data_IF_947022324286
#
_entry.id   IF_947022324286
#
_cell.length_a   1.000
_cell.length_b   1.000
_cell.length_c   1.000
_cell.angle_alpha   90.00
_cell.angle_beta   90.00
_cell.angle_gamma   90.00
#
_symmetry.space_group_name_H-M   'P 1'
#
loop_
_entity.id
_entity.type
_entity.pdbx_description
1 polymer ?
#
# COMPACT_ATOMS: atom_id res chain seq x y z
N UNK A 1 13.64 19.12 -15.33
CA UNK A 1 13.12 18.72 -13.22
C UNK A 1 13.69 17.66 -12.99
N UNK A 2 14.21 17.17 -11.88
CA UNK A 2 14.77 16.08 -11.64
C UNK A 2 14.17 15.04 -10.46
N UNK A 3 13.42 14.19 -11.12
CA UNK A 3 12.37 12.70 -10.89
C UNK A 3 12.83 12.61 -9.29
N UNK A 4 12.23 12.23 -8.50
CA UNK A 4 12.03 11.87 -7.30
C UNK A 4 11.52 10.80 -6.83
N UNK A 5 11.92 9.70 -6.66
CA UNK A 5 11.57 8.65 -5.99
C UNK A 5 10.25 8.71 -4.96
N UNK A 6 9.06 8.20 -4.84
CA UNK A 6 7.89 8.39 -3.99
C UNK A 6 7.64 6.99 -4.09
N UNK A 7 7.53 6.67 -2.76
CA UNK A 7 6.95 5.16 -2.38
C UNK A 7 5.61 4.73 -1.80
N UNK A 8 4.79 4.06 -2.12
CA UNK A 8 3.78 3.15 -0.65
C UNK A 8 4.24 2.37 -0.13
N UNK A 9 4.46 2.39 1.31
CA UNK A 9 4.49 1.83 2.36
C UNK A 9 3.34 1.24 3.09
N UNK A 10 3.09 0.05 3.54
CA UNK A 10 2.13 -0.41 4.66
C UNK A 10 2.98 -0.42 5.93
N UNK A 11 2.02 0.65 6.75
CA UNK A 11 2.26 0.62 7.62
C UNK A 11 1.84 -0.93 8.76
N UNK A 12 2.49 -1.55 9.69
CA UNK A 12 2.46 -2.95 10.31
C UNK A 12 3.05 -2.99 11.67
N UNK A 13 2.69 -3.28 12.81
CA UNK A 13 3.20 -3.64 13.89
C UNK A 13 4.17 -4.53 13.79
N UNK A 14 4.97 -4.49 14.44
CA UNK A 14 6.14 -5.49 14.38
C UNK A 14 5.69 -6.24 15.11
N UNK A 15 5.52 -7.45 14.66
CA UNK A 15 4.94 -8.98 15.49
C UNK A 15 5.74 -9.58 16.36
N UNK A 16 5.32 -9.04 18.04
CA UNK A 16 6.60 -9.89 18.63
C UNK A 16 6.31 -11.82 18.86
N UNK A 17 6.67 -12.24 18.00
CA UNK A 17 7.10 -13.95 18.35
C UNK A 17 7.37 -14.38 16.94
N UNK A 18 8.33 -14.74 16.25
CA UNK A 18 8.49 -15.67 16.17
C UNK A 18 10.63 -16.04 16.58
N UNK A 19 10.63 -17.18 17.35
CA UNK A 19 11.75 -17.54 17.82
C UNK A 19 12.84 -17.35 16.52
N UNK A 20 13.67 -16.59 16.55
CA UNK A 20 15.29 -17.37 16.45
C UNK A 20 15.33 -18.85 16.73
N UNK A 21 14.27 -19.95 15.66
CA UNK A 21 15.30 -21.05 16.04
C UNK A 21 16.43 -21.32 15.15
N UNK A 22 17.80 -21.44 15.55
CA UNK A 22 19.21 -22.01 15.14
C UNK A 22 19.08 -23.15 15.04
N UNK A 23 18.44 -23.16 13.08
CA UNK A 23 18.69 -24.02 12.55
C UNK A 23 19.46 -24.02 10.84
N UNK A 24 20.84 -23.96 10.98
CA UNK A 24 21.07 -24.06 9.81
C UNK A 24 20.86 -24.92 8.64
N UNK A 25 20.40 -24.70 7.77
CA UNK A 25 20.10 -24.72 5.71
C UNK A 25 21.01 -24.40 5.29
N UNK A 26 22.07 -24.55 4.89
CA UNK A 26 23.43 -24.04 4.14
C UNK A 26 22.78 -23.98 2.59
N UNK A 27 22.24 -22.20 2.25
CA UNK A 27 21.72 -22.57 0.93
C UNK A 27 22.00 -20.91 0.24
N UNK A 28 22.41 -19.79 1.55
CA UNK A 28 22.56 -18.19 0.83
C UNK A 28 23.92 -18.09 1.37
N UNK A 29 25.03 -18.71 0.62
CA UNK A 29 26.66 -18.49 0.75
C UNK A 29 27.10 -18.03 -0.48
N UNK A 30 26.81 -17.21 -1.40
CA UNK A 30 27.45 -16.37 -2.46
C UNK A 30 26.69 -15.63 -3.31
N UNK A 31 26.97 -14.56 -2.77
CA UNK A 31 26.72 -13.38 -3.36
C UNK A 31 27.38 -12.80 -2.87
N UNK A 32 28.66 -12.59 -3.85
CA UNK A 32 29.89 -12.11 -4.19
C UNK A 32 29.53 -10.26 -3.36
N UNK A 33 29.66 -9.31 -2.61
CA UNK A 33 30.00 -7.79 -2.24
C UNK A 33 29.82 -7.23 -3.74
N UNK A 34 29.02 -6.94 -4.76
CA UNK A 34 29.41 -5.90 -5.71
C UNK A 34 29.99 -4.90 -5.15
N UNK A 35 31.10 -4.56 -5.33
CA UNK A 35 31.98 -3.21 -5.22
C UNK A 35 31.33 -2.28 -6.36
N UNK A 36 29.96 -1.91 -5.89
CA UNK A 36 29.85 -0.69 -7.16
C UNK A 36 30.76 0.69 -6.74
N UNK A 37 30.71 1.44 -7.85
CA UNK A 37 31.76 2.73 -7.44
C UNK A 37 30.84 3.67 -6.51
N UNK A 38 30.77 4.19 -5.92
CA UNK A 38 30.48 5.27 -4.75
C UNK A 38 30.37 6.53 -5.58
N UNK A 39 30.69 6.23 -7.25
CA UNK A 39 30.47 7.93 -7.27
C UNK A 39 29.56 8.72 -8.10
N UNK A 40 28.17 7.68 -7.63
CA UNK A 40 27.01 8.37 -8.02
C UNK A 40 26.37 8.51 -6.73
N UNK A 41 26.37 8.83 -5.65
CA UNK A 41 25.76 8.49 -4.79
C UNK A 41 25.22 10.26 -4.61
N UNK A 42 24.08 10.14 -4.93
CA UNK A 42 23.26 11.46 -4.74
C UNK A 42 23.15 11.84 -3.78
N UNK A 43 23.23 13.13 -3.06
CA UNK A 43 23.47 13.33 -1.81
C UNK A 43 21.77 13.61 -1.16
N UNK A 44 21.78 13.08 -0.10
CA UNK A 44 20.02 13.09 0.35
C UNK A 44 19.52 13.84 0.62
N UNK A 45 18.31 14.01 -0.15
CA UNK A 45 17.22 15.11 0.00
C UNK A 45 16.69 15.70 1.17
N UNK A 46 16.98 17.05 1.65
CA UNK A 46 16.23 17.77 2.82
C UNK A 46 14.88 17.59 3.03
N UNK A 47 14.34 16.69 3.84
CA UNK A 47 13.28 16.40 4.27
C UNK A 47 12.43 17.76 3.97
N UNK A 48 10.78 17.39 3.96
CA UNK A 48 10.10 18.61 3.03
C UNK A 48 9.15 19.31 4.35
N UNK A 49 9.16 20.26 4.74
CA UNK A 49 8.58 20.78 5.93
C UNK A 49 7.02 21.20 5.25
N UNK A 50 5.97 20.83 6.79
CA UNK A 50 4.87 20.54 6.00
C UNK A 50 4.25 21.66 7.16
N UNK A 51 3.09 22.39 6.77
CA UNK A 51 2.17 22.95 7.84
C UNK A 51 2.21 22.77 8.76
N UNK A 52 2.35 23.27 10.31
CA UNK A 52 1.71 22.50 11.70
C UNK A 52 -0.10 23.30 12.11
N UNK A 53 -0.13 23.81 11.66
CA UNK A 53 -1.65 24.48 11.11
C UNK A 53 -2.27 24.63 9.94
N UNK A 54 -3.86 24.40 10.47
CA UNK A 54 -4.79 25.07 8.81
C UNK A 54 -5.26 23.53 8.40
N UNK A 55 -5.68 22.53 9.16
CA UNK A 55 -6.44 21.47 9.15
C UNK A 55 -7.65 21.44 9.81
N UNK A 56 -8.77 21.20 9.22
CA UNK A 56 -10.14 20.64 10.27
C UNK A 56 -9.73 19.38 11.29
N UNK A 57 -9.86 19.69 12.39
CA UNK A 57 -10.15 19.13 13.54
C UNK A 57 -11.46 18.04 13.67
N UNK A 58 -11.49 16.99 13.51
CA UNK A 58 -12.24 16.06 13.55
C UNK A 58 -12.81 15.60 15.24
N UNK A 59 -14.07 15.54 15.18
CA UNK A 59 -14.65 15.37 16.87
C UNK A 59 -13.96 13.76 17.32
N UNK A 60 -13.35 13.17 18.09
CA UNK A 60 -12.64 12.05 18.36
C UNK A 60 -14.36 10.56 18.74
N UNK A 61 -15.18 11.46 18.23
CA UNK A 61 -16.70 10.41 18.63
C UNK A 61 -16.98 9.75 17.35
N UNK A 62 -16.31 10.64 16.29
CA UNK A 62 -16.93 10.41 15.24
C UNK A 62 -15.63 9.03 14.55
N UNK A 63 -16.00 7.47 14.14
CA UNK A 63 -15.46 6.77 13.63
C UNK A 63 -14.31 7.28 12.13
N UNK A 64 -13.69 7.47 11.88
CA UNK A 64 -13.36 7.73 10.39
C UNK A 64 -12.70 6.43 9.70
N UNK A 65 -13.22 6.20 8.34
CA UNK A 65 -12.14 5.38 7.54
C UNK A 65 -12.25 3.88 8.38
N UNK A 66 -10.96 3.60 8.80
CA UNK A 66 -10.53 1.97 9.21
C UNK A 66 -11.53 2.25 10.51
N UNK A 67 -11.27 3.28 11.08
CA UNK A 67 -11.99 3.07 12.30
C UNK A 67 -13.33 2.29 12.50
N UNK A 68 -14.64 2.38 11.25
CA UNK A 68 -15.80 2.10 11.09
C UNK A 68 -15.43 0.41 10.53
N UNK A 69 -14.32 -0.10 10.54
CA UNK A 69 -14.34 -1.11 10.11
C UNK A 69 -14.63 -2.07 10.94
N UNK A 70 -15.69 -2.88 11.44
CA UNK A 70 -16.30 -3.74 12.65
C UNK A 70 -15.20 -4.61 13.78
N UNK A 71 -14.06 -5.22 13.17
CA UNK A 71 -12.94 -5.74 13.62
C UNK A 71 -11.56 -4.44 13.30
N UNK A 72 -11.73 -3.07 13.61
CA UNK A 72 -10.72 -2.33 14.04
C UNK A 72 -10.55 -2.47 15.27
N UNK A 73 -8.97 -2.54 15.58
CA UNK A 73 -8.26 -2.39 17.13
C UNK A 73 -6.99 -1.28 16.77
N UNK A 74 -7.03 -0.21 17.35
CA UNK A 74 -6.26 0.77 16.65
C UNK A 74 -5.09 0.19 17.87
N UNK A 75 -4.50 -0.62 18.45
CA UNK A 75 -3.78 -0.95 19.12
C UNK A 75 -2.89 -1.94 18.49
N UNK A 76 -3.21 -2.70 16.99
CA UNK A 76 -2.97 -3.48 15.87
C UNK A 76 -2.53 -2.81 14.77
N UNK A 77 -2.25 -1.08 14.53
CA UNK A 77 -2.35 -0.47 13.92
C UNK A 77 -1.24 0.65 14.42
N UNK A 78 -0.11 0.70 13.68
CA UNK A 78 1.03 1.37 14.03
C UNK A 78 1.04 3.18 13.87
N UNK A 79 0.77 3.64 14.76
CA UNK A 79 0.70 5.07 14.67
C UNK A 79 1.90 5.78 13.83
N UNK A 80 1.35 6.15 12.47
CA UNK A 80 2.34 7.31 11.91
C UNK A 80 2.06 8.88 11.95
N UNK A 81 2.47 9.49 11.97
CA UNK A 81 2.60 11.18 11.29
C UNK A 81 3.13 11.69 10.28
N UNK A 82 2.29 12.59 9.61
CA UNK A 82 3.18 13.12 8.41
C UNK A 82 4.32 13.97 8.68
N UNK A 83 5.15 13.97 7.93
CA UNK A 83 6.43 14.44 8.34
C UNK A 83 7.26 13.81 9.03
N UNK A 84 6.87 12.55 9.50
CA UNK A 84 8.09 11.76 10.44
C UNK A 84 8.67 11.28 9.19
N UNK A 85 10.02 10.77 9.36
CA UNK A 85 11.30 10.31 8.87
C UNK A 85 11.40 8.70 9.49
N UNK A 86 10.69 7.73 8.49
CA UNK A 86 11.18 6.11 9.35
C UNK A 86 12.54 6.07 8.64
N UNK A 87 13.72 5.23 9.52
CA UNK A 87 14.77 4.44 9.39
C UNK A 87 15.98 5.85 8.64
N UNK A 88 15.33 7.46 9.48
CA UNK A 88 16.30 8.24 8.66
C UNK A 88 16.39 8.42 7.25
N UNK A 89 14.94 7.84 6.24
CA UNK A 89 15.62 7.74 5.06
C UNK A 89 14.19 8.03 4.49
N UNK A 90 13.32 7.52 4.87
CA UNK A 90 11.61 7.71 4.30
C UNK A 90 10.69 8.53 5.03
N UNK A 91 10.49 9.72 4.70
CA UNK A 91 9.75 10.84 5.10
C UNK A 91 8.01 10.57 4.75
N UNK A 92 7.34 10.41 5.69
CA UNK A 92 5.99 10.34 5.27
C UNK A 92 5.49 11.68 4.39
N UNK A 93 4.53 11.62 3.58
CA UNK A 93 3.91 12.81 3.06
C UNK A 93 2.56 12.63 3.21
N UNK A 94 1.52 11.05 3.60
CA UNK A 94 0.03 11.48 4.05
C UNK A 94 -0.23 9.97 3.56
N UNK A 95 -1.58 9.91 3.61
CA UNK A 95 -1.85 8.49 3.79
C UNK A 95 -2.90 8.45 2.74
N UNK A 96 -2.74 7.20 1.87
CA UNK A 96 -3.11 6.84 0.69
C UNK A 96 -4.72 5.81 0.92
N UNK A 97 -4.52 4.95 1.78
CA UNK A 97 -5.79 4.14 1.93
C UNK A 97 -5.71 3.44 3.20
N UNK A 98 -6.40 2.37 3.52
CA UNK A 98 -6.90 1.86 4.00
C UNK A 98 -7.26 0.27 4.49
N UNK A 99 -6.95 -0.61 5.16
CA UNK A 99 -7.25 -2.19 5.17
C UNK A 99 -8.15 -2.45 6.36
N UNK A 100 -8.19 -3.83 6.87
CA UNK A 100 -8.36 -4.34 7.47
C UNK A 100 -7.18 -4.82 8.35
N UNK A 101 -5.84 -4.61 8.07
CA UNK A 101 -4.88 -5.10 8.92
C UNK A 101 -3.98 -3.67 8.81
N UNK A 102 -3.68 -3.04 8.16
CA UNK A 102 -2.68 -1.68 7.91
C UNK A 102 -3.38 -0.33 6.93
N UNK A 103 -2.65 0.56 7.53
CA UNK A 103 -2.91 1.85 6.68
C UNK A 103 -1.77 1.89 5.72
N UNK A 104 -1.97 2.36 4.82
CA UNK A 104 -0.78 2.52 3.44
C UNK A 104 -0.44 4.40 3.43
N UNK A 105 0.56 4.29 3.02
CA UNK A 105 1.24 5.79 3.49
C UNK A 105 2.30 6.14 1.89
N UNK A 106 2.05 7.25 1.68
CA UNK A 106 3.27 7.65 0.60
C UNK A 106 4.12 8.19 1.61
N UNK A 107 5.66 7.64 0.90
CA UNK A 107 6.69 7.82 1.64
C UNK A 107 7.43 8.53 0.57
N UNK A 108 8.15 9.41 0.89
CA UNK A 108 9.45 9.64 0.12
C UNK A 108 10.98 9.83 0.49
N UNK A 109 11.60 9.15 -0.33
CA UNK A 109 12.70 8.44 0.03
C UNK A 109 13.93 9.61 -0.21
N UNK A 110 14.37 9.97 0.87
CA UNK A 110 15.63 11.21 1.00
C UNK A 110 16.91 10.54 0.13
N UNK A 111 17.12 9.64 -0.14
CA UNK A 111 18.10 8.72 -0.63
C UNK A 111 18.43 8.17 -1.78
N UNK A 112 16.97 7.86 -2.75
CA UNK A 112 17.19 7.72 -3.74
C UNK A 112 17.48 6.26 -4.30
N UNK A 113 17.83 5.29 -2.92
CA UNK A 113 18.46 3.98 -3.17
C UNK A 113 17.24 2.77 -3.29
N UNK A 114 17.26 1.91 -4.03
CA UNK A 114 16.12 1.16 -3.79
C UNK A 114 16.26 0.22 -2.56
N UNK A 115 15.23 -0.17 -1.98
CA UNK A 115 14.42 -1.08 -1.09
C UNK A 115 13.24 -1.22 -0.69
N UNK A 116 12.77 -2.29 -0.71
CA UNK A 116 11.53 -2.82 -1.02
C UNK A 116 10.19 -2.24 -0.28
N UNK A 117 9.75 -1.06 -1.32
CA UNK A 117 8.98 -0.56 -1.13
C UNK A 117 7.81 -0.75 -2.20
N UNK A 118 6.81 -0.50 -2.08
CA UNK A 118 5.68 -1.25 -3.34
C UNK A 118 5.83 0.32 -4.37
N UNK A 119 5.96 -0.26 -5.52
CA UNK A 119 5.72 1.05 -5.99
C UNK A 119 4.32 1.69 -6.02
N UNK A 120 4.27 3.26 -6.01
CA UNK A 120 3.08 4.12 -5.14
C UNK A 120 1.71 3.31 -6.70
N UNK A 121 0.72 2.77 -6.10
CA UNK A 121 -0.12 2.41 -6.99
C UNK A 121 -1.25 3.42 -6.48
N UNK A 122 -2.07 3.51 -7.84
CA UNK A 122 -3.12 4.83 -7.86
C UNK A 122 -4.31 3.76 -7.49
N UNK A 123 -5.87 4.34 -7.71
CA UNK A 123 -6.85 4.12 -7.68
C UNK A 123 -7.59 2.43 -7.95
N UNK A 124 -8.30 2.18 -6.59
CA UNK A 124 -8.72 0.52 -7.25
C UNK A 124 -9.65 0.65 -8.55
N UNK A 125 -9.88 -0.82 -8.84
CA UNK A 125 -10.97 -0.66 -9.67
C UNK A 125 -12.35 -0.71 -9.63
N UNK A 126 -12.63 -0.65 -8.07
CA UNK A 126 -13.91 -0.26 -7.22
C UNK A 126 -14.16 1.03 -7.72
N UNK A 127 -12.82 1.84 -7.19
CA UNK A 127 -13.24 3.28 -7.20
C UNK A 127 -13.15 3.76 -8.81
N UNK A 128 -12.58 3.71 -9.38
CA UNK A 128 -12.68 3.58 -10.62
C UNK A 128 -13.86 3.28 -11.23
N UNK A 129 -14.25 2.45 -10.89
CA UNK A 129 -15.82 1.96 -11.80
C UNK A 129 -16.59 2.86 -10.96
N UNK A 130 -17.14 3.50 -9.78
CA UNK A 130 -17.70 4.52 -9.23
C UNK A 130 -17.33 5.98 -9.71
N UNK A 131 -16.46 6.15 -10.51
CA UNK A 131 -15.84 7.37 -11.06
C UNK A 131 -16.63 7.62 -12.93
N UNK A 132 -17.02 6.32 -13.26
CA UNK A 132 -16.84 6.34 -15.38
C UNK A 132 -18.34 5.78 -15.35
N UNK A 133 -18.89 6.87 -16.11
CA UNK A 133 -20.34 7.57 -16.41
C UNK A 133 -21.29 5.56 -16.85
N UNK A 134 -22.57 5.96 -15.85
CA UNK A 134 -22.97 4.77 -15.64
C UNK A 134 -22.37 3.30 -14.74
N UNK A 135 -21.03 3.59 -14.34
CA UNK A 135 -20.63 2.23 -13.63
C UNK A 135 -19.74 1.33 -14.39
N UNK A 136 -19.70 1.52 -15.33
CA UNK A 136 -19.45 0.64 -16.73
C UNK A 136 -18.04 0.69 -16.64
N UNK A 137 -16.96 -0.14 -17.36
CA UNK A 137 -15.34 -0.42 -17.45
C UNK A 137 -15.87 -0.64 -19.08
N UNK A 138 -15.50 -0.65 -20.07
CA UNK A 138 -15.02 -0.46 -20.83
C UNK A 138 -14.38 -1.60 -21.49
N UNK A 139 -14.83 -2.74 -22.61
CA UNK A 139 -14.75 -4.02 -22.90
C UNK A 139 -13.14 -4.24 -23.31
N UNK A 140 -12.37 -3.25 -23.40
CA UNK A 140 -10.57 -3.23 -23.82
C UNK A 140 -9.95 -2.86 -22.26
N UNK A 141 -10.73 -2.22 -21.06
CA UNK A 141 -10.36 -2.40 -19.78
C UNK A 141 -10.20 -3.67 -19.48
N UNK A 142 -11.79 -4.10 -19.17
CA UNK A 142 -11.77 -5.45 -18.94
C UNK A 142 -10.46 -6.56 -19.32
N UNK A 143 -10.60 -6.43 -20.55
CA UNK A 143 -10.05 -7.24 -21.70
C UNK A 143 -8.01 -7.20 -21.04
N UNK A 144 -8.07 -6.02 -20.60
CA UNK A 144 -6.71 -5.88 -20.29
C UNK A 144 -6.68 -6.19 -18.56
N UNK A 145 -7.13 -5.84 -17.76
CA UNK A 145 -7.40 -6.17 -16.27
C UNK A 145 -7.93 -7.63 -16.33
N UNK A 146 -8.39 -8.26 -16.65
CA UNK A 146 -8.53 -9.91 -16.71
C UNK A 146 -7.00 -10.56 -17.30
N UNK A 147 -6.45 -10.00 -18.27
CA UNK A 147 -5.25 -10.72 -18.58
C UNK A 147 -4.04 -10.50 -17.40
N UNK A 148 -4.30 -8.94 -17.21
CA UNK A 148 -3.16 -8.88 -15.62
C UNK A 148 -3.53 -9.57 -14.66
N UNK A 149 -4.64 -10.01 -14.09
CA UNK A 149 -5.15 -10.66 -13.14
C UNK A 149 -4.97 -12.09 -13.24
N UNK A 150 -5.21 -13.02 -14.41
CA UNK A 150 -4.98 -14.07 -14.67
C UNK A 150 -3.10 -14.76 -14.67
N UNK A 151 -2.30 -13.54 -15.23
CA UNK A 151 -1.30 -13.59 -15.27
C UNK A 151 -0.51 -13.58 -14.10
N UNK A 152 -0.97 -12.38 -13.21
CA UNK A 152 -0.83 -12.74 -11.62
C UNK A 152 -1.51 -13.79 -10.70
N UNK A 153 -2.07 -14.19 -11.56
CA UNK A 153 -2.86 -15.90 -10.84
C UNK A 153 -2.09 -16.88 -10.69
N UNK A 154 -1.78 -17.27 -12.01
CA UNK A 154 -0.98 -18.22 -12.61
C UNK A 154 0.53 -18.10 -12.27
N UNK A 155 1.03 -16.97 -11.93
CA UNK A 155 2.85 -17.08 -11.27
C UNK A 155 2.51 -17.61 -9.70
N UNK A 156 1.30 -16.88 -8.39
CA UNK A 156 1.03 -17.37 -7.54
C UNK A 156 0.76 -19.06 -7.63
N UNK A 157 0.02 -19.15 -8.21
CA UNK A 157 -0.18 -20.89 -8.19
C UNK A 157 0.74 -21.93 -8.88
N UNK A 158 1.27 -21.18 -9.77
CA UNK A 158 2.50 -22.20 -10.31
C UNK A 158 3.60 -22.24 -9.52
N UNK A 159 4.12 -20.71 -9.42
CA UNK A 159 5.47 -20.67 -8.94
C UNK A 159 5.74 -20.32 -7.44
N UNK A 160 4.53 -19.51 -7.02
CA UNK A 160 5.11 -19.44 -5.61
C UNK A 160 4.35 -20.09 -4.77
N UNK A 161 3.45 -20.87 -5.15
CA UNK A 161 2.48 -21.60 -4.48
C UNK A 161 1.38 -21.69 -3.53
N UNK A 162 1.44 -20.29 -3.89
CA UNK A 162 0.14 -19.55 -3.21
C UNK A 162 -1.36 -19.12 -3.45
N UNK A 163 -2.31 -19.45 -2.40
CA UNK A 163 -3.72 -19.33 -3.28
C UNK A 163 -3.94 -18.01 -3.10
N UNK A 164 -4.67 -17.35 -3.61
CA UNK A 164 -5.40 -15.84 -3.59
C UNK A 164 -6.83 -16.01 -3.29
N UNK A 165 -6.94 -15.53 -1.70
CA UNK A 165 -8.64 -15.65 -1.19
C UNK A 165 -9.58 -14.62 -1.09
N UNK A 166 -8.64 -13.73 -1.58
CA UNK A 166 -9.73 -12.50 -1.45
C UNK A 166 -9.18 -11.63 -2.71
N UNK A 167 -9.71 -12.03 -3.97
CA UNK A 167 -9.81 -11.25 -5.27
C UNK A 167 -10.82 -10.70 -4.94
N UNK A 168 -10.85 -9.55 -5.00
CA UNK A 168 -11.86 -8.46 -5.33
C UNK A 168 -11.28 -7.20 -6.35
N UNK A 169 -12.60 -6.33 -6.72
CA UNK A 169 -12.04 -5.26 -7.00
C UNK A 169 -11.58 -3.67 -6.81
N UNK A 170 -11.67 -4.31 -5.34
CA UNK A 170 -11.09 -3.04 -4.15
C UNK A 170 -9.37 -3.66 -4.52
N UNK A 171 -9.20 -4.80 -4.31
CA UNK A 171 -7.67 -4.91 -4.32
C UNK A 171 -6.82 -5.49 -5.75
N UNK A 172 -7.30 -4.72 -6.45
CA UNK A 172 -6.65 -4.31 -8.11
C UNK A 172 -6.55 -3.04 -8.06
N UNK A 173 -5.62 -2.56 -8.07
CA UNK A 173 -4.99 -1.44 -7.81
C UNK A 173 -4.66 -0.63 -9.17
N UNK A 174 -4.64 0.58 -9.92
CA UNK A 174 -4.03 0.81 -11.37
C UNK A 174 -2.73 1.63 -11.00
N UNK A 175 -1.35 0.94 -11.93
CA UNK A 175 -0.57 1.54 -11.79
C UNK A 175 -0.25 2.88 -12.35
N UNK A 176 0.57 3.86 -11.44
CA UNK A 176 0.61 5.17 -11.78
C UNK A 176 2.06 5.37 -13.25
N UNK A 177 1.21 5.94 -14.55
CA UNK A 177 2.33 6.39 -15.44
C UNK A 177 2.47 7.56 -15.52
N UNK A 178 2.27 8.53 -14.86
CA UNK A 178 2.56 9.83 -15.08
C UNK A 178 3.39 10.20 -13.40
N UNK A 179 4.36 10.06 -12.93
CA UNK A 179 5.09 10.59 -11.49
C UNK A 179 4.32 11.88 -11.17
N UNK A 180 4.06 12.71 -11.86
CA UNK A 180 3.76 13.85 -11.48
C UNK A 180 2.17 13.90 -11.07
N UNK A 181 1.75 12.92 -10.52
CA UNK A 181 0.49 12.58 -9.75
C UNK A 181 0.90 12.64 -8.43
N UNK A 182 2.36 12.13 -8.31
CA UNK A 182 2.88 11.73 -6.79
C UNK A 182 3.14 13.05 -6.05
N UNK A 183 4.27 14.13 -7.05
CA UNK A 183 4.58 15.36 -6.52
C UNK A 183 2.93 16.67 -6.40
N UNK A 184 2.12 16.21 -7.25
CA UNK A 184 1.03 17.06 -7.48
C UNK A 184 0.30 16.49 -5.78
N UNK A 185 0.31 15.08 -5.54
CA UNK A 185 0.00 14.77 -4.15
C UNK A 185 0.80 15.57 -2.91
N UNK A 186 2.50 15.60 -3.09
CA UNK A 186 2.81 15.82 -1.86
C UNK A 186 2.41 17.84 -1.71
N UNK A 187 2.46 18.62 -2.73
CA UNK A 187 2.36 19.80 -2.97
C UNK A 187 0.88 19.93 -2.26
N UNK A 188 -0.35 19.55 -2.68
CA UNK A 188 -1.64 19.35 -2.07
C UNK A 188 -1.64 19.34 -0.65
N UNK A 189 -0.87 18.25 -0.06
CA UNK A 189 -0.83 18.28 1.46
C UNK A 189 -0.11 19.26 1.80
N UNK A 190 1.03 20.08 1.26
CA UNK A 190 1.20 21.12 1.74
C UNK A 190 0.43 22.46 1.82
N UNK A 191 -0.06 22.56 0.50
CA UNK A 191 -0.79 23.69 0.78
C UNK A 191 -2.56 23.70 1.49
N UNK A 192 -2.72 22.27 1.52
CA UNK A 192 -4.37 22.14 2.07
C UNK A 192 -4.25 20.74 2.74
N UNK A 193 -3.53 21.00 3.92
CA UNK A 193 -3.73 19.89 5.04
C UNK A 193 -4.65 19.13 5.00
N UNK A 194 -4.84 17.37 5.11
CA UNK A 194 -6.16 16.66 5.31
C UNK A 194 -6.49 17.04 6.66
N UNK A 195 -7.84 16.94 6.69
CA UNK A 195 -8.62 16.94 8.21
C UNK A 195 -7.90 15.59 9.18
N UNK A 196 -8.03 15.92 10.63
CA UNK A 196 -7.21 14.79 11.00
C UNK A 196 -8.06 14.80 12.10
N UNK A 197 -8.14 13.49 13.01
CA UNK A 197 -8.65 13.27 14.50
C UNK A 197 -7.40 13.23 15.21
N UNK A 198 -6.93 14.04 16.86
CA UNK A 198 -5.63 13.72 17.14
C UNK A 198 -6.67 13.16 18.75
N UNK A 199 -5.91 11.85 18.98
CA UNK A 199 -6.05 11.70 20.39
C UNK A 199 -4.76 11.55 21.03
N UNK A 200 -4.91 11.17 22.44
CA UNK A 200 -4.05 10.93 23.35
C UNK A 200 -2.71 10.69 22.94
N UNK A 201 -2.67 9.35 22.25
CA UNK A 201 -1.83 8.81 21.75
C UNK A 201 -1.36 8.25 20.23
N UNK A 202 -2.51 8.94 19.31
CA UNK A 202 -1.96 8.87 18.55
C UNK A 202 -2.90 9.77 17.35
N UNK A 203 -2.66 10.02 16.01
CA UNK A 203 -2.75 10.93 15.12
C UNK A 203 -3.99 10.17 13.86
N UNK A 204 -5.31 10.68 13.46
CA UNK A 204 -5.94 9.53 12.30
C UNK A 204 -5.88 10.82 11.80
N UNK A 205 -5.52 10.06 10.39
CA UNK A 205 -5.49 11.27 9.06
C UNK A 205 -6.65 10.53 8.00
N UNK A 206 -7.39 11.61 7.43
CA UNK A 206 -7.71 11.10 6.12
C UNK A 206 -7.53 10.92 4.70
N UNK A 207 -7.77 9.72 4.35
CA UNK A 207 -6.83 9.81 2.92
C UNK A 207 -6.93 10.67 2.38
N UNK A 208 -5.96 10.68 1.03
CA UNK A 208 -6.18 12.11 0.55
C UNK A 208 -6.08 10.81 -1.06
N UNK A 209 -7.03 10.98 -1.94
CA UNK A 209 -7.27 10.70 -2.69
C UNK A 209 -5.83 11.12 -3.80
N UNK A 210 -5.17 9.63 -5.04
CA UNK A 210 -4.13 10.09 -6.10
C UNK A 210 -5.32 10.32 -7.24
N UNK A 211 -4.62 11.25 -7.37
CA UNK A 211 -5.73 11.70 -9.37
C UNK A 211 -5.69 10.30 -10.12
N UNK A 212 -6.37 10.66 -11.00
CA UNK A 212 -6.69 9.07 -11.68
C UNK A 212 -5.52 8.73 -12.83
N UNK A 213 -5.12 7.45 -12.70
CA UNK A 213 -4.20 7.00 -13.55
C UNK A 213 -4.44 5.86 -14.01
N UNK A 214 -4.42 5.60 -15.47
CA UNK A 214 -4.98 4.34 -16.33
C UNK A 214 -3.44 3.54 -16.44
N UNK A 215 -2.79 3.23 -15.55
CA UNK A 215 -1.41 2.01 -15.77
C UNK A 215 -1.83 0.94 -15.61
N UNK A 216 -0.95 -0.25 -15.75
CA UNK A 216 -1.53 -1.69 -15.56
C UNK A 216 -1.55 -2.15 -14.10
N UNK A 217 -3.08 -2.63 -14.29
CA UNK A 217 -3.71 -2.99 -13.59
C UNK A 217 -2.83 -4.27 -12.55
N UNK A 218 -2.67 -4.32 -11.27
CA UNK A 218 -1.90 -4.58 -10.17
C UNK A 218 -2.87 -5.52 -9.40
N UNK A 219 -2.63 -6.55 -9.44
CA UNK A 219 -2.94 -7.63 -7.90
C UNK A 219 -2.03 -7.02 -6.33
N UNK A 220 -3.38 -6.77 -5.84
CA UNK A 220 -2.30 -6.26 -4.33
C UNK A 220 -3.32 -7.16 -3.41
N UNK A 221 -2.47 -6.56 -2.19
CA UNK A 221 -3.06 -6.80 -0.58
C UNK A 221 -2.87 -8.99 -0.42
N UNK A 222 -1.70 -9.06 -0.38
CA UNK A 222 -1.84 -10.82 0.17
C UNK A 222 -1.56 -10.81 1.18
N UNK A 223 -2.60 -10.11 2.41
CA UNK A 223 -2.98 -10.33 3.60
C UNK A 223 -3.86 -11.46 4.01
N UNK A 224 -4.72 -11.66 3.42
CA UNK A 224 -5.38 -13.03 3.49
C UNK A 224 -4.83 -14.19 2.47
N UNK A 225 -3.71 -14.31 1.65
CA UNK A 225 -3.34 -15.38 1.01
C UNK A 225 -2.64 -16.51 1.59
N UNK A 226 -2.99 -17.58 1.26
CA UNK A 226 -2.47 -18.94 1.91
C UNK A 226 -1.73 -19.98 0.97
N UNK A 227 -1.04 -20.55 2.03
CA UNK A 227 -0.51 -21.52 1.22
C UNK A 227 -0.72 -22.60 0.85
N UNK A 228 -0.74 -23.13 -0.51
CA UNK A 228 -1.31 -24.22 -1.13
C UNK A 228 -1.09 -25.52 -0.86
N UNK A 229 -1.41 -25.95 0.36
CA UNK A 229 -0.96 -26.88 1.17
C UNK A 229 -2.74 -27.76 1.11
N UNK A 230 -2.71 -29.09 1.00
CA UNK A 230 -4.04 -29.54 1.07
C UNK A 230 -5.20 -29.22 1.80
N UNK A 231 -4.82 -28.42 3.26
CA UNK A 231 -5.58 -28.67 4.59
C UNK A 231 -5.96 -26.86 5.13
N UNK A 232 -6.57 -26.62 3.83
CA UNK A 232 -7.03 -24.98 4.01
C UNK A 232 -8.15 -24.90 4.40
N UNK A 233 -8.45 -24.35 5.75
CA UNK A 233 -9.91 -24.59 6.75
C UNK A 233 -10.47 -23.38 7.00
N UNK A 234 -11.41 -22.52 7.35
CA UNK A 234 -12.20 -21.50 7.56
C UNK A 234 -12.93 -20.71 6.53
N UNK A 235 -13.08 -19.56 7.14
CA UNK A 235 -13.89 -18.17 6.02
C UNK A 235 -12.76 -17.93 5.11
N UNK A 236 -13.27 -17.88 3.62
CA UNK A 236 -12.22 -17.31 2.56
C UNK A 236 -13.02 -16.66 1.73
N UNK A 237 -12.47 -15.72 0.74
CA UNK A 237 -13.11 -15.10 -0.19
C UNK A 237 -14.50 -14.36 0.51
N UNK A 238 -15.04 -12.92 0.10
CA UNK A 238 -16.06 -12.34 0.29
C UNK A 238 -17.35 -13.08 -0.57
N UNK A 239 -18.60 -12.57 -0.06
CA UNK A 239 -19.44 -13.81 -0.28
C UNK A 239 -20.05 -13.72 -1.66
N UNK A 240 -19.78 -12.63 -2.58
CA UNK A 240 -20.47 -12.31 -3.98
C UNK A 240 -19.00 -12.70 -4.31
N UNK A 241 -17.64 -13.02 -4.30
CA UNK A 241 -16.88 -13.88 -5.08
C UNK A 241 -16.55 -14.94 -4.47
N UNK A 242 -17.51 -15.42 -3.12
CA UNK A 242 -16.85 -16.31 -2.74
C UNK A 242 -17.05 -17.91 -3.94
N UNK A 243 -16.21 -18.74 -4.16
CA UNK A 243 -16.17 -19.94 -5.19
C UNK A 243 -17.46 -20.94 -4.31
N UNK A 244 -17.81 -21.70 -5.33
CA UNK A 244 -18.97 -22.63 -4.98
C UNK A 244 -18.73 -23.99 -3.86
N UNK A 245 -17.29 -24.23 -4.10
CA UNK A 245 -16.27 -25.77 -3.42
C UNK A 245 -16.57 -25.03 -2.05
N UNK A 246 -16.45 -23.83 -1.75
CA UNK A 246 -16.14 -23.54 -0.09
C UNK A 246 -17.59 -22.83 0.76
N UNK A 247 -18.61 -23.17 0.05
CA UNK A 247 -20.20 -23.42 0.81
C UNK A 247 -20.57 -24.42 1.12
#
# INVERSE_FOLDING_TARGET
MKERRLLGFRAVFPTPSFPYSTTTHSAFRRILPIKRDMAHLRSPSKPRVFPSSGWDIIDPCIPIEEESIPTYRPEKFCPVYIGEVFNHRYQVLGKLGYGSTATVWLGRDLFDYTCLVHPPLGISLDQLTQLLPGGVMSSAMVRTTIRNVLAALDFLHTEAHVIRTDLQPNNILLGIKDNSVLSKFEQAEVDMPVPRKTLENRTTYFSRPLSVSYGTPVLCDLGEARLGTNNQKGDIMPDIYRAPEVI
#
